data_IF_572363609530
#
_entry.id   IF_572363609530
#
_cell.length_a   1.000
_cell.length_b   1.000
_cell.length_c   1.000
_cell.angle_alpha   90.00
_cell.angle_beta   90.00
_cell.angle_gamma   90.00
#
_symmetry.space_group_name_H-M   'P 1'
#
loop_
_entity.id
_entity.type
_entity.pdbx_description
1 polymer ?
#
# COMPACT_ATOMS: atom_id res chain seq x y z
N UNK A 1 13.29 3.34 6.20
CA UNK A 1 12.17 3.14 7.28
C UNK A 1 11.30 5.01 7.02
N UNK A 2 10.29 4.52 6.29
CA UNK A 2 9.90 5.96 6.04
C UNK A 2 9.09 6.07 7.61
N UNK A 3 8.72 7.10 8.01
CA UNK A 3 7.32 7.62 9.50
C UNK A 3 6.11 8.57 8.69
N UNK A 4 5.01 7.79 8.73
CA UNK A 4 3.54 8.87 8.51
C UNK A 4 2.63 8.79 9.65
N UNK A 5 2.07 9.84 9.80
CA UNK A 5 1.39 10.25 10.48
C UNK A 5 -0.45 9.35 10.30
N UNK A 6 -1.30 8.90 11.26
CA UNK A 6 -2.39 8.43 10.95
C UNK A 6 -2.77 9.34 12.03
N UNK A 7 -4.49 9.28 11.50
CA UNK A 7 -5.55 10.17 12.13
C UNK A 7 -6.43 9.83 12.35
N UNK A 8 -7.16 9.26 13.19
CA UNK A 8 -8.66 8.54 12.90
C UNK A 8 -9.77 8.85 13.96
N UNK A 9 -10.70 9.38 14.03
CA UNK A 9 -12.17 9.37 14.60
C UNK A 9 -13.13 8.41 15.33
N UNK A 10 -13.27 7.74 15.83
CA UNK A 10 -14.21 6.40 16.51
C UNK A 10 -15.19 6.74 16.01
N UNK A 11 -15.86 5.23 16.53
CA UNK A 11 -17.65 6.16 16.45
C UNK A 11 -17.94 6.49 17.74
N UNK A 12 -17.40 6.51 18.36
CA UNK A 12 -17.63 7.62 19.82
C UNK A 12 -17.21 8.79 19.72
N UNK A 13 -16.73 9.21 18.54
CA UNK A 13 -16.42 10.83 18.37
C UNK A 13 -15.22 11.11 19.35
N UNK A 14 -14.56 10.35 19.75
CA UNK A 14 -12.81 9.69 20.12
C UNK A 14 -11.78 10.15 18.84
N UNK A 15 -11.02 11.36 18.75
CA UNK A 15 -10.11 11.07 18.15
C UNK A 15 -8.70 11.20 18.68
N UNK A 16 -7.71 10.17 17.81
CA UNK A 16 -6.64 9.84 18.06
C UNK A 16 -5.40 9.71 16.81
N UNK A 17 -4.26 10.54 17.58
CA UNK A 17 -3.20 10.36 16.53
C UNK A 17 -2.12 9.57 16.91
N UNK A 18 -1.46 8.79 15.60
CA UNK A 18 -0.12 8.14 16.50
C UNK A 18 0.73 7.81 14.99
N UNK A 19 2.21 7.51 15.23
CA UNK A 19 2.88 7.06 13.95
C UNK A 19 2.92 5.99 14.05
N UNK A 20 2.76 5.40 12.34
CA UNK A 20 3.24 4.23 11.75
C UNK A 20 4.51 4.78 11.11
N UNK A 21 5.11 3.36 11.00
CA UNK A 21 6.74 3.55 10.22
C UNK A 21 6.21 1.96 8.72
N UNK A 22 6.60 2.87 7.70
CA UNK A 22 7.23 1.58 6.42
C UNK A 22 8.81 1.24 6.57
N UNK A 23 8.74 0.14 7.25
CA UNK A 23 9.84 -0.56 7.72
C UNK A 23 10.80 -1.09 6.92
N UNK A 24 10.23 -1.81 5.73
CA UNK A 24 10.92 -2.56 4.80
C UNK A 24 9.82 -2.31 3.64
N UNK A 25 10.54 -2.77 2.28
CA UNK A 25 9.47 -2.62 0.85
C UNK A 25 10.42 -3.50 -0.02
N UNK A 26 9.61 -4.91 -0.16
CA UNK A 26 10.38 -5.66 -1.45
C UNK A 26 9.62 -5.78 -2.38
N UNK A 27 10.48 -5.76 -3.75
CA UNK A 27 9.69 -5.36 -5.10
C UNK A 27 9.55 -6.65 -5.92
N UNK A 28 9.08 -7.01 -6.03
CA UNK A 28 8.74 -8.29 -6.84
C UNK A 28 8.11 -8.30 -8.16
N UNK A 29 8.43 -7.30 -8.96
CA UNK A 29 7.75 -6.37 -10.33
C UNK A 29 6.78 -6.58 -10.37
N UNK A 30 5.62 -7.81 -10.10
CA UNK A 30 4.18 -7.49 -10.46
C UNK A 30 3.62 -7.13 -8.57
N UNK A 31 4.16 -7.42 -7.65
CA UNK A 31 3.84 -6.79 -6.47
C UNK A 31 4.65 -6.56 -5.75
N UNK A 32 4.39 -5.36 -4.21
CA UNK A 32 5.28 -5.44 -2.93
C UNK A 32 4.97 -6.51 -1.68
N UNK A 33 6.31 -6.71 -1.48
CA UNK A 33 5.74 -7.01 0.59
C UNK A 33 6.72 -5.77 0.83
N UNK A 34 5.42 -5.15 2.00
CA UNK A 34 5.97 -4.71 2.77
C UNK A 34 5.27 -4.76 4.42
N UNK A 35 6.62 -4.10 5.08
CA UNK A 35 6.33 -3.89 6.39
C UNK A 35 5.84 -2.78 6.96
N UNK A 36 4.89 -3.22 7.63
CA UNK A 36 4.21 -1.94 8.58
C UNK A 36 4.13 -2.11 10.22
N UNK A 37 4.84 -0.77 10.35
CA UNK A 37 4.85 -0.90 11.64
C UNK A 37 4.11 0.49 12.89
N UNK A 38 3.45 -0.14 14.11
CA UNK A 38 2.41 1.29 14.44
C UNK A 38 1.94 0.80 15.92
N UNK A 39 2.26 1.35 16.69
CA UNK A 39 1.59 0.97 18.52
C UNK A 39 2.24 -0.15 18.84
N UNK A 40 3.28 -0.72 18.39
CA UNK A 40 4.27 -1.99 19.04
C UNK A 40 3.90 -3.26 18.31
N UNK A 41 2.60 -3.51 17.34
CA UNK A 41 2.57 -4.46 16.44
C UNK A 41 3.09 -3.40 14.79
N UNK A 42 3.23 -4.68 14.42
CA UNK A 42 4.21 -5.00 12.87
C UNK A 42 3.40 -6.08 12.23
N UNK A 43 3.02 -6.06 11.09
CA UNK A 43 2.32 -6.35 9.80
C UNK A 43 3.10 -6.24 8.80
N UNK A 44 3.05 -7.46 7.97
CA UNK A 44 3.46 -7.76 6.69
C UNK A 44 1.90 -7.78 5.65
N UNK A 45 2.08 -6.52 4.75
CA UNK A 45 1.12 -7.02 3.77
C UNK A 45 1.77 -7.12 1.93
N UNK A 46 0.64 -8.07 1.30
CA UNK A 46 0.92 -7.79 0.28
C UNK A 46 0.17 -6.84 -0.87
N UNK A 47 0.64 -5.71 -1.59
CA UNK A 47 0.42 -4.81 -2.78
C UNK A 47 0.56 -5.14 -3.73
N UNK A 48 -0.61 -5.33 -4.65
CA UNK A 48 -0.74 -5.31 -5.98
C UNK A 48 -1.72 -4.67 -6.97
N UNK A 49 -0.92 -4.27 -8.07
CA UNK A 49 -2.22 -3.38 -9.00
C UNK A 49 -2.59 -4.52 -9.75
N UNK A 50 -3.71 -4.24 -10.01
CA UNK A 50 -4.85 -4.26 -11.60
C UNK A 50 -5.43 -3.55 -12.22
N UNK A 51 -6.44 -4.09 -13.19
CA UNK A 51 -6.76 -3.02 -14.01
C UNK A 51 -7.86 -2.15 -13.47
N UNK A 52 -8.13 -1.86 -12.61
CA UNK A 52 -9.03 -0.87 -11.69
C UNK A 52 -8.76 -0.37 -10.73
N UNK A 53 -7.54 -1.25 -10.33
CA UNK A 53 -7.08 -0.13 -9.01
C UNK A 53 -5.83 -1.03 -8.04
N UNK A 54 -5.87 -1.93 -6.79
CA UNK A 54 -5.07 -2.25 -6.53
C UNK A 54 -5.75 -3.18 -5.46
N UNK A 55 -5.10 -4.23 -5.27
CA UNK A 55 -5.23 -5.22 -4.07
C UNK A 55 -4.55 -5.43 -2.85
N UNK A 56 -4.91 -5.74 -1.85
CA UNK A 56 -3.68 -6.41 -0.74
C UNK A 56 -4.08 -7.01 0.00
N UNK A 57 -3.31 -7.73 0.56
CA UNK A 57 -3.43 -9.06 1.26
C UNK A 57 -2.65 -8.95 2.73
N UNK A 58 -3.40 -9.15 3.62
CA UNK A 58 -2.34 -9.47 4.73
C UNK A 58 -2.19 -11.24 5.34
N UNK A 59 -1.19 -11.69 5.34
CA UNK A 59 -1.13 -13.38 5.08
C UNK A 59 -1.64 -13.89 6.51
N UNK A 60 -0.74 -12.98 7.41
CA UNK A 60 -0.73 -13.34 9.09
C UNK A 60 -2.32 -13.55 9.60
N UNK A 61 -3.18 -12.77 8.91
CA UNK A 61 -4.58 -12.69 9.04
C UNK A 61 -5.32 -13.15 8.31
N UNK A 62 -5.13 -13.63 6.89
CA UNK A 62 -5.83 -14.48 6.34
C UNK A 62 -6.99 -13.61 5.22
N UNK A 63 -6.64 -12.33 5.39
CA UNK A 63 -7.64 -11.64 4.27
C UNK A 63 -7.02 -10.71 2.98
N UNK A 64 -7.87 -10.02 2.58
CA UNK A 64 -7.50 -9.53 1.49
C UNK A 64 -8.51 -8.74 0.88
N UNK A 65 -8.49 -7.48 0.09
CA UNK A 65 -9.39 -6.57 -0.23
C UNK A 65 -8.34 -5.97 -1.50
N UNK A 66 -9.67 -5.32 -2.59
CA UNK A 66 -9.64 -4.73 -3.75
C UNK A 66 -9.15 -2.71 -2.43
N UNK A 67 -8.99 -2.69 -3.08
CA UNK A 67 -8.51 -0.95 -2.88
C UNK A 67 -9.17 0.10 -4.05
N UNK A 68 -9.23 1.27 -4.18
CA UNK A 68 -9.11 2.40 -4.88
C UNK A 68 -8.16 2.70 -6.18
N UNK A 69 -8.53 3.41 -6.89
CA UNK A 69 -7.64 3.19 -8.44
C UNK A 69 -6.17 4.55 -7.81
N UNK A 70 -6.69 4.85 -6.48
CA UNK A 70 -5.74 5.69 -6.04
C UNK A 70 -5.50 5.29 -4.42
N UNK A 71 -4.04 5.46 -4.05
CA UNK A 71 -3.53 4.94 -2.61
C UNK A 71 -4.19 5.79 -1.89
N UNK A 72 -3.88 7.08 -2.29
CA UNK A 72 -4.01 8.16 -1.63
C UNK A 72 -5.63 8.89 -1.40
N UNK A 73 -6.29 7.74 -2.01
CA UNK A 73 -8.25 7.67 -1.26
C UNK A 73 -8.12 7.24 0.18
N UNK A 74 -7.67 8.10 0.89
CA UNK A 74 -7.56 7.57 2.24
C UNK A 74 -9.22 6.89 2.87
N UNK A 75 -10.10 8.09 2.62
CA UNK A 75 -11.21 7.55 3.10
C UNK A 75 -11.67 6.30 2.63
N UNK A 76 -11.77 5.58 1.46
CA UNK A 76 -12.03 5.04 0.80
C UNK A 76 -11.56 3.62 1.45
N UNK A 77 -9.77 3.56 1.27
CA UNK A 77 -9.11 2.56 1.69
C UNK A 77 -9.09 2.29 2.85
N UNK A 78 -9.27 3.39 3.47
CA UNK A 78 -9.48 3.31 4.99
C UNK A 78 -10.63 2.48 5.65
N UNK A 79 -11.89 2.86 4.94
CA UNK A 79 -12.99 2.02 5.11
C UNK A 79 -12.97 0.57 4.70
N UNK A 80 -12.02 0.14 4.16
CA UNK A 80 -12.03 -1.28 3.27
C UNK A 80 -11.14 -1.81 4.46
N UNK A 81 -10.29 -1.37 4.37
CA UNK A 81 -9.01 -2.15 5.63
C UNK A 81 -9.58 -2.15 6.46
N UNK A 82 -10.40 -1.00 7.22
CA UNK A 82 -11.17 -1.10 8.70
C UNK A 82 -12.26 -2.75 8.81
N UNK A 83 -12.55 -2.58 7.47
CA UNK A 83 -13.79 -3.94 7.71
C UNK A 83 -12.93 -5.20 7.45
N UNK A 84 -11.80 -5.38 6.85
CA UNK A 84 -11.07 -6.62 6.79
C UNK A 84 -10.49 -7.13 7.81
N UNK A 85 -9.38 -5.68 8.01
CA UNK A 85 -9.08 -5.83 9.92
C UNK A 85 -9.90 -6.00 10.59
N UNK A 86 -11.30 -5.81 10.76
CA UNK A 86 -12.08 -5.66 12.16
C UNK A 86 -11.34 -5.23 13.29
N UNK A 87 -11.09 -3.82 12.94
CA UNK A 87 -10.01 -3.22 13.98
C UNK A 87 -9.75 -2.03 13.17
N UNK A 88 -10.36 -0.87 13.89
CA UNK A 88 -9.86 0.59 13.04
C UNK A 88 -8.75 0.58 13.29
N UNK A 89 -7.61 0.78 13.86
CA UNK A 89 -6.16 0.95 14.13
C UNK A 89 -5.88 0.42 13.38
N UNK A 90 -5.42 -0.91 13.11
CA UNK A 90 -4.50 -1.74 12.21
C UNK A 90 -5.27 -1.25 10.81
N UNK A 91 -6.24 -0.87 10.60
CA UNK A 91 -6.85 -0.51 9.39
C UNK A 91 -6.48 0.71 8.60
N UNK A 92 -6.69 1.61 9.78
CA UNK A 92 -6.29 3.11 9.51
C UNK A 92 -5.00 3.19 9.36
N UNK A 93 -3.73 2.46 10.19
CA UNK A 93 -2.04 2.41 9.83
C UNK A 93 -2.13 1.92 8.12
N UNK A 94 -2.93 1.07 8.09
CA UNK A 94 -2.01 0.38 6.89
C UNK A 94 -2.68 1.05 5.70
N UNK A 95 -3.58 1.78 5.57
CA UNK A 95 -4.56 2.70 4.58
C UNK A 95 -3.26 4.14 4.43
N UNK A 96 -3.08 5.01 5.69
CA UNK A 96 -1.88 5.63 5.81
C UNK A 96 -0.50 5.33 5.25
N UNK A 97 0.01 4.13 5.89
CA UNK A 97 1.43 3.87 5.05
C UNK A 97 1.06 3.92 3.72
N UNK A 98 -0.16 2.91 3.05
CA UNK A 98 -0.27 3.04 1.56
C UNK A 98 -0.49 4.39 0.85
N UNK A 99 -1.25 5.49 1.39
CA UNK A 99 -1.10 6.67 0.67
C UNK A 99 -0.02 7.70 1.07
N UNK A 100 1.06 7.09 2.32
CA UNK A 100 2.48 8.07 2.26
C UNK A 100 3.48 7.04 1.37
N UNK A 101 3.11 5.85 1.02
CA UNK A 101 3.96 5.28 -0.41
C UNK A 101 3.60 5.83 -1.60
N UNK A 102 2.49 6.48 -2.16
CA UNK A 102 2.19 6.88 -3.19
C UNK A 102 2.45 8.15 -3.41
N UNK A 103 2.29 8.85 -1.98
CA UNK A 103 2.41 10.34 -1.88
C UNK A 103 4.14 10.70 -2.61
N UNK A 104 5.16 9.59 -1.93
CA UNK A 104 6.68 9.57 -1.92
C UNK A 104 6.85 8.93 -3.02
N UNK A 105 5.96 8.33 -4.10
CA UNK A 105 6.84 7.31 -5.15
C UNK A 105 7.42 6.84 -4.82
N UNK A 106 7.10 5.88 -3.96
CA UNK A 106 7.68 4.62 -3.45
C UNK A 106 7.60 3.11 -3.77
N UNK A 107 6.33 3.15 -4.78
CA UNK A 107 5.50 2.40 -5.30
C UNK A 107 6.07 2.21 -6.70
N UNK A 108 6.14 1.27 -7.76
CA UNK A 108 6.13 1.47 -8.97
C UNK A 108 5.79 0.23 -10.03
N UNK A 109 4.58 -0.14 -10.04
CA UNK A 109 4.52 -1.49 -10.65
C UNK A 109 5.45 -0.88 -11.92
N UNK A 110 6.07 -2.00 -12.62
CA UNK A 110 6.50 -1.77 -13.90
C UNK A 110 5.58 -2.48 -14.62
N UNK A 111 4.87 -1.57 -15.68
CA UNK A 111 3.48 -2.01 -16.59
C UNK A 111 4.18 -2.50 -17.35
N UNK A 112 3.77 -3.34 -18.60
CA UNK A 112 4.56 -4.14 -19.63
C UNK A 112 5.34 -2.94 -20.74
N UNK A 113 4.57 -1.76 -20.66
CA UNK A 113 5.54 -1.23 -21.46
C UNK A 113 6.59 -0.36 -20.84
N UNK A 114 6.38 0.07 -19.62
CA UNK A 114 7.37 0.58 -18.60
C UNK A 114 8.64 -0.08 -18.35
N UNK A 115 8.48 -1.58 -18.90
CA UNK A 115 9.34 -2.72 -18.70
C UNK A 115 10.40 -2.74 -20.41
N UNK A 116 9.48 -2.62 -21.19
CA UNK A 116 9.83 -2.12 -22.59
C UNK A 116 10.66 -1.37 -23.07
N UNK A 117 10.14 -0.04 -22.85
CA UNK A 117 10.54 1.34 -22.46
C UNK A 117 11.81 1.48 -21.78
N UNK A 118 12.13 0.33 -20.32
CA UNK A 118 13.53 0.15 -19.88
C UNK A 118 14.62 -0.44 -20.04
N UNK A 119 14.04 -1.87 -20.83
CA UNK A 119 14.92 -2.64 -21.73
C UNK A 119 15.42 -2.47 -22.99
N UNK A 120 14.41 -1.36 -23.89
CA UNK A 120 14.93 -0.84 -25.32
C UNK A 120 15.75 0.76 -24.38
N UNK A 121 15.70 1.25 -23.35
CA UNK A 121 16.74 2.25 -22.91
C UNK A 121 18.11 1.91 -22.94
N UNK A 122 18.00 0.54 -21.93
CA UNK A 122 19.06 -0.14 -21.74
C UNK A 122 19.60 -0.71 -22.90
N UNK A 123 19.38 -1.14 -24.21
CA UNK A 123 19.72 -1.47 -25.86
C UNK A 123 19.66 -3.10 -25.68
N UNK A 124 18.68 -4.06 -24.58
CA UNK A 124 18.94 -4.80 -24.67
C UNK A 124 17.86 -5.21 -25.26
N UNK A 125 16.42 -4.59 -26.28
CA UNK A 125 15.65 -4.78 -26.77
C UNK A 125 15.58 -3.48 -27.47
N UNK A 126 15.08 -4.09 -29.16
CA UNK A 126 14.43 -2.85 -29.79
C UNK A 126 13.30 -3.63 -30.65
N UNK A 127 12.50 -2.56 -30.26
CA UNK A 127 11.06 -2.87 -30.74
C UNK A 127 10.55 -2.66 -31.88
N UNK A 128 10.40 -3.73 -32.91
CA UNK A 128 9.72 -3.77 -33.97
C UNK A 128 8.27 -3.19 -34.02
N UNK A 129 7.79 -2.00 -34.94
CA UNK A 129 6.62 -1.10 -35.10
C UNK A 129 5.94 -2.02 -35.83
#
# INVERSE_FOLDING_TARGET
>A
MVKFKCTHEFDDGEKQDWIGTIDDIKNYGSHYEIKISARGTSNIVILGKYSNGWFLVIPSWDVGTSLSKYLSDINYNKEKLIMITENEIDGATIAYALNELEKKGLIKVLEKEGLIKLLEKEGLIKVIE
#
